data_IF_919511999588
#
_entry.id   IF_919511999588
#
_cell.length_a   1.000
_cell.length_b   1.000
_cell.length_c   1.000
_cell.angle_alpha   90.00
_cell.angle_beta   90.00
_cell.angle_gamma   90.00
#
_symmetry.space_group_name_H-M   'P 1'
#
loop_
_entity.id
_entity.type
_entity.pdbx_description
1 polymer ?
#
# COMPACT_ATOMS: atom_id res chain seq x y z
N UNK A 1 -9.52 -8.47 34.33
CA UNK A 1 -10.20 -9.26 33.33
C UNK A 1 -9.30 -9.30 32.38
N UNK A 2 -8.38 -10.50 32.44
CA UNK A 2 -7.07 -10.67 31.91
C UNK A 2 -7.17 -10.99 30.15
N UNK A 3 -7.37 -10.97 29.20
CA UNK A 3 -7.25 -11.14 27.56
C UNK A 3 -6.49 -12.75 27.61
N UNK A 4 -7.46 -13.69 28.11
CA UNK A 4 -7.43 -14.74 27.74
C UNK A 4 -8.11 -15.47 26.61
N UNK A 5 -8.59 -14.45 25.87
CA UNK A 5 -9.46 -15.01 24.50
C UNK A 5 -8.64 -14.66 23.12
N UNK A 6 -7.30 -13.73 23.51
CA UNK A 6 -6.77 -13.60 22.31
C UNK A 6 -6.16 -14.98 21.86
N UNK A 7 -4.86 -15.48 22.83
CA UNK A 7 -4.12 -16.48 22.88
C UNK A 7 -4.60 -17.54 21.56
N UNK A 8 -6.19 -18.22 22.21
CA UNK A 8 -6.52 -19.44 21.22
C UNK A 8 -6.92 -18.99 20.11
N UNK A 9 -7.00 -17.94 19.52
CA UNK A 9 -7.58 -17.70 18.67
C UNK A 9 -6.33 -16.71 17.52
N UNK A 10 -5.16 -16.62 17.85
CA UNK A 10 -4.24 -15.85 17.28
C UNK A 10 -3.22 -16.92 17.00
N UNK A 11 -3.37 -18.01 17.02
CA UNK A 11 -2.41 -19.24 16.49
C UNK A 11 -2.60 -19.05 15.25
N UNK A 12 -1.80 -18.24 14.33
CA UNK A 12 -1.53 -18.70 13.16
C UNK A 12 0.36 -18.77 13.12
N UNK A 13 0.02 -19.96 11.68
CA UNK A 13 1.61 -19.97 11.32
C UNK A 13 1.71 -19.59 10.04
N UNK A 14 2.95 -18.36 10.62
CA UNK A 14 3.03 -17.32 9.68
C UNK A 14 3.48 -17.77 8.18
N UNK A 15 4.22 -18.42 8.13
CA UNK A 15 4.51 -19.11 7.09
C UNK A 15 4.15 -19.85 6.25
N UNK A 16 2.89 -20.44 6.81
CA UNK A 16 1.67 -21.26 6.01
C UNK A 16 0.56 -20.53 5.86
N UNK A 17 0.13 -18.89 6.37
CA UNK A 17 -0.55 -18.36 5.66
C UNK A 17 0.02 -17.21 4.48
N UNK A 18 1.86 -16.80 5.15
CA UNK A 18 1.84 -16.05 3.99
C UNK A 18 1.96 -17.02 2.55
N UNK A 19 2.44 -18.44 2.73
CA UNK A 19 2.13 -19.06 1.45
C UNK A 19 0.80 -19.49 0.85
N UNK A 20 0.12 -19.15 1.66
CA UNK A 20 -1.71 -19.28 0.84
C UNK A 20 -1.51 -18.02 0.37
N UNK A 21 -1.31 -16.98 0.64
CA UNK A 21 -1.36 -15.54 0.51
C UNK A 21 -0.43 -15.05 -0.92
N UNK A 22 0.36 -15.76 -0.96
CA UNK A 22 0.84 -15.65 -2.27
C UNK A 22 0.33 -16.51 -3.29
N UNK A 23 0.01 -17.51 -3.16
CA UNK A 23 -0.60 -18.44 -3.88
C UNK A 23 -1.92 -17.35 -4.23
N UNK A 24 -2.62 -16.78 -3.47
CA UNK A 24 -3.81 -16.22 -3.72
C UNK A 24 -3.39 -14.94 -4.37
N UNK A 25 -2.61 -14.80 -3.98
CA UNK A 25 -1.91 -13.36 -5.30
C UNK A 25 -1.25 -13.72 -6.71
N UNK A 26 -1.03 -14.64 -6.63
CA UNK A 26 -0.79 -15.08 -8.46
C UNK A 26 -1.90 -15.49 -8.61
N UNK A 27 -2.81 -16.14 -8.16
CA UNK A 27 -4.41 -16.68 -8.87
C UNK A 27 -5.37 -15.56 -9.08
N UNK A 28 -5.45 -14.40 -8.58
CA UNK A 28 -6.20 -13.39 -8.54
C UNK A 28 -5.95 -12.54 -9.49
N UNK A 29 -4.21 -11.98 -9.36
CA UNK A 29 -4.08 -11.36 -10.23
C UNK A 29 -3.64 -11.99 -11.66
N UNK A 30 -3.72 -13.01 -11.61
CA UNK A 30 -3.57 -13.88 -12.95
C UNK A 30 -5.01 -13.90 -13.69
N UNK A 31 -6.10 -14.75 -12.36
CA UNK A 31 -7.38 -14.52 -13.10
C UNK A 31 -8.13 -12.73 -13.67
N UNK A 32 -7.65 -11.31 -13.22
CA UNK A 32 -7.84 -10.07 -13.46
C UNK A 32 -6.79 -10.00 -15.27
N UNK A 33 -5.97 -10.72 -15.22
CA UNK A 33 -5.50 -10.78 -16.68
C UNK A 33 -4.23 -10.01 -16.54
N UNK A 34 -3.41 -9.55 -15.57
CA UNK A 34 -2.17 -9.21 -15.30
C UNK A 34 -1.00 -10.27 -14.67
N UNK A 35 0.42 -10.05 -14.52
CA UNK A 35 1.40 -10.76 -14.02
C UNK A 35 1.91 -9.81 -13.09
N UNK A 36 1.73 -8.47 -12.88
CA UNK A 36 2.79 -7.47 -12.50
C UNK A 36 1.53 -7.02 -11.18
N UNK A 37 2.17 -6.65 -9.83
CA UNK A 37 1.27 -5.56 -9.36
C UNK A 37 2.19 -3.93 -9.03
N UNK A 38 0.86 -3.39 -8.40
CA UNK A 38 1.09 -2.12 -8.41
C UNK A 38 0.70 -1.72 -6.96
N UNK A 39 1.81 -1.18 -5.86
CA UNK A 39 1.19 -0.55 -4.20
C UNK A 39 1.45 0.59 -4.01
N UNK A 40 1.09 1.65 -3.05
CA UNK A 40 1.46 2.72 -2.62
C UNK A 40 2.10 2.29 -0.87
N UNK A 41 2.99 2.18 -1.37
CA UNK A 41 3.97 1.89 0.01
C UNK A 41 4.05 3.30 0.99
N UNK A 42 3.73 3.24 2.01
CA UNK A 42 3.52 3.88 3.05
C UNK A 42 4.83 4.17 4.37
N UNK A 43 5.37 3.41 4.19
CA UNK A 43 6.46 3.38 4.99
C UNK A 43 5.65 2.52 6.31
N UNK A 44 4.64 1.93 6.11
CA UNK A 44 4.09 1.41 7.54
C UNK A 44 3.99 -0.20 7.26
N UNK A 45 3.70 -0.79 8.00
CA UNK A 45 3.55 -2.03 8.46
C UNK A 45 2.75 -2.71 7.26
N UNK A 46 1.66 -2.58 7.50
CA UNK A 46 0.15 -3.32 6.51
C UNK A 46 1.18 -2.76 4.60
N UNK A 47 1.33 -1.86 4.39
CA UNK A 47 2.30 -1.69 2.75
C UNK A 47 3.23 -2.09 2.55
N UNK A 48 4.36 -2.76 4.01
CA UNK A 48 5.31 -3.69 4.09
C UNK A 48 5.35 -5.10 3.73
N UNK A 49 4.35 -6.15 4.63
CA UNK A 49 4.06 -6.65 4.46
C UNK A 49 3.28 -7.13 3.35
N UNK A 50 2.35 -6.84 2.21
CA UNK A 50 1.87 -6.42 1.42
C UNK A 50 2.95 -6.22 0.13
N UNK A 51 4.07 -5.44 -0.03
CA UNK A 51 5.21 -5.61 -0.98
C UNK A 51 6.17 -6.88 -0.85
N UNK A 52 6.42 -7.20 0.01
CA UNK A 52 7.08 -8.63 0.59
C UNK A 52 6.16 -9.69 -0.29
N UNK A 53 4.85 -10.23 0.16
CA UNK A 53 3.94 -10.88 -0.08
C UNK A 53 4.03 -10.81 -1.97
N UNK A 54 4.02 -9.51 -2.33
CA UNK A 54 4.04 -9.42 -4.13
C UNK A 54 5.52 -9.96 -4.07
N UNK A 55 6.23 -9.40 -3.72
CA UNK A 55 7.75 -9.73 -4.26
C UNK A 55 8.31 -11.27 -4.23
N UNK A 56 7.37 -12.09 -3.11
CA UNK A 56 7.44 -13.75 -3.25
C UNK A 56 6.45 -14.04 -4.06
N UNK A 57 5.51 -13.12 -3.98
CA UNK A 57 4.55 -14.19 -5.03
C UNK A 57 4.50 -14.20 -6.69
N UNK A 58 5.42 -13.06 -7.08
CA UNK A 58 5.44 -12.22 -8.19
C UNK A 58 6.71 -12.28 -9.12
N UNK A 59 7.92 -12.28 -7.71
CA UNK A 59 9.19 -11.90 -8.63
C UNK A 59 9.38 -10.38 -8.30
N UNK A 60 10.47 -9.77 -7.50
CA UNK A 60 10.62 -8.31 -7.38
C UNK A 60 10.68 -7.52 -8.85
N UNK A 61 11.09 -7.93 -9.63
CA UNK A 61 10.81 -6.94 -11.16
C UNK A 61 9.60 -6.94 -11.47
N UNK A 62 8.65 -7.42 -10.75
CA UNK A 62 7.18 -7.65 -11.47
C UNK A 62 6.08 -6.97 -10.45
N UNK A 63 6.57 -5.90 -9.15
CA UNK A 63 6.12 -5.29 -8.62
C UNK A 63 6.85 -3.91 -8.56
N UNK A 64 6.26 -2.84 -8.57
CA UNK A 64 6.20 -1.26 -8.81
C UNK A 64 5.56 -0.86 -6.81
N UNK A 65 6.22 -0.34 -6.10
CA UNK A 65 6.23 0.62 -5.00
C UNK A 65 5.89 1.67 -5.69
N UNK A 66 4.97 2.54 -5.42
CA UNK A 66 4.68 3.96 -5.46
C UNK A 66 4.50 4.77 -3.88
N UNK A 67 5.58 5.55 -3.99
CA UNK A 67 5.84 6.56 -2.75
C UNK A 67 5.23 7.95 -2.63
N UNK A 68 4.53 7.95 -2.27
CA UNK A 68 3.53 9.07 -2.15
C UNK A 68 3.56 10.21 -1.28
N UNK A 69 4.63 10.77 -0.65
CA UNK A 69 4.55 11.45 0.69
C UNK A 69 3.39 12.97 0.50
N UNK A 70 2.82 13.21 1.31
CA UNK A 70 2.22 14.73 1.44
C UNK A 70 3.14 15.83 2.19
N UNK A 71 3.16 16.82 1.93
CA UNK A 71 4.02 18.07 3.01
C UNK A 71 4.35 17.67 4.60
N UNK A 72 3.20 17.03 5.13
CA UNK A 72 3.18 16.40 6.45
C UNK A 72 3.98 15.37 6.72
N UNK A 73 4.43 14.17 5.76
CA UNK A 73 5.06 13.10 5.90
C UNK A 73 6.07 13.06 6.65
N UNK A 74 6.47 12.32 7.61
CA UNK A 74 7.39 12.86 8.77
C UNK A 74 8.42 11.83 7.44
N UNK A 75 9.61 12.16 7.55
CA UNK A 75 11.44 11.92 7.21
C UNK A 75 11.47 10.25 7.14
N UNK A 76 11.15 10.00 8.36
CA UNK A 76 11.30 8.32 8.64
C UNK A 76 10.45 7.88 8.08
N UNK A 77 9.38 8.22 7.82
CA UNK A 77 8.43 6.80 6.75
C UNK A 77 8.91 6.84 5.63
N UNK A 78 9.49 7.96 5.35
CA UNK A 78 10.06 8.02 3.46
C UNK A 78 11.21 7.20 3.58
N UNK A 79 12.35 7.32 4.87
CA UNK A 79 13.67 6.29 4.41
C UNK A 79 13.01 4.91 4.93
N UNK A 80 12.14 4.87 5.61
CA UNK A 80 11.69 3.04 5.72
C UNK A 80 11.13 2.22 3.93
N UNK A 81 10.32 3.45 3.26
CA UNK A 81 9.75 3.13 2.70
C UNK A 81 10.85 2.71 1.72
N UNK A 82 11.89 3.65 1.23
CA UNK A 82 13.58 3.43 0.87
C UNK A 82 13.99 2.02 1.20
N UNK A 83 14.24 1.93 2.57
CA UNK A 83 15.00 0.57 2.81
C UNK A 83 13.76 -1.05 2.51
N UNK A 84 12.65 -0.56 2.99
CA UNK A 84 11.72 -1.82 2.01
C UNK A 84 12.14 -2.12 0.55
N UNK A 85 12.13 -1.03 -0.49
CA UNK A 85 12.27 -1.48 -1.80
C UNK A 85 13.91 -1.82 -1.58
N UNK A 86 14.80 -1.04 -1.31
CA UNK A 86 16.20 -1.92 -1.14
C UNK A 86 16.41 -3.58 -1.00
N UNK A 87 15.64 -3.50 0.34
CA UNK A 87 15.53 -5.00 0.86
C UNK A 87 15.12 -6.18 -0.01
N UNK A 88 13.56 -5.74 -0.35
CA UNK A 88 13.48 -6.56 -1.48
C UNK A 88 13.40 -6.69 -2.79
N UNK A 89 13.99 -5.93 -3.10
CA UNK A 89 14.98 -5.55 -4.81
C UNK A 89 13.48 -5.26 -6.11
N UNK A 90 12.43 -4.59 -5.32
CA UNK A 90 10.94 -4.02 -6.21
C UNK A 90 11.77 -3.18 -6.61
N UNK A 91 11.07 -2.74 -7.79
CA UNK A 91 11.25 -1.65 -8.23
C UNK A 91 10.02 -0.49 -8.05
N UNK A 92 10.84 0.84 -7.69
CA UNK A 92 10.18 1.88 -6.80
C UNK A 92 9.77 3.28 -7.66
N UNK A 93 8.69 4.27 -7.51
CA UNK A 93 8.76 5.60 -8.06
C UNK A 93 8.70 6.46 -7.00
N UNK A 94 9.03 7.40 -6.53
CA UNK A 94 8.85 8.40 -5.88
C UNK A 94 7.97 9.56 -6.69
N UNK A 95 6.66 9.45 -5.80
CA UNK A 95 5.82 10.75 -6.74
C UNK A 95 4.97 11.67 -5.70
N UNK A 96 5.90 12.37 -4.89
CA UNK A 96 5.28 13.15 -4.12
C UNK A 96 3.97 13.93 -5.01
N UNK A 97 2.64 13.97 -3.58
CA UNK A 97 1.57 14.51 -4.04
C UNK A 97 1.36 16.21 -3.41
N UNK A 98 1.99 16.91 -3.32
CA UNK A 98 1.92 18.13 -2.43
C UNK A 98 1.19 19.07 -3.37
N UNK A 99 1.94 19.14 -4.85
CA UNK A 99 1.31 20.15 -5.59
C UNK A 99 0.18 20.32 -6.52
N UNK A 100 -0.32 18.65 -6.42
CA UNK A 100 -1.41 18.02 -6.79
C UNK A 100 -2.69 18.68 -5.70
N UNK A 101 -2.53 18.37 -4.48
CA UNK A 101 -3.40 18.62 -3.56
C UNK A 101 -3.71 19.77 -2.61
N UNK A 102 -2.25 21.20 -3.00
CA UNK A 102 -2.26 22.32 -2.78
C UNK A 102 -3.25 22.90 -3.91
N UNK A 103 -2.79 22.70 -5.09
CA UNK A 103 -3.69 23.34 -6.41
C UNK A 103 -5.15 22.92 -6.32
N UNK A 104 -5.79 22.14 -5.68
CA UNK A 104 -6.95 21.96 -5.12
C UNK A 104 -7.84 22.75 -4.11
N UNK A 105 -6.62 23.12 -3.28
CA UNK A 105 -6.91 23.95 -2.08
C UNK A 105 -7.04 25.25 -2.18
N UNK A 106 -6.13 25.90 -3.05
CA UNK A 106 -6.02 26.82 -3.85
C UNK A 106 -7.55 27.54 -4.14
N UNK A 107 -8.34 26.78 -4.38
CA UNK A 107 -9.18 27.08 -5.23
C UNK A 107 -10.77 26.96 -4.23
N UNK A 108 -10.77 25.75 -3.31
CA UNK A 108 -11.45 26.09 -2.14
C UNK A 108 -11.72 26.56 -1.03
N UNK A 109 -9.98 27.40 -0.98
CA UNK A 109 -10.14 27.56 0.41
C UNK A 109 -9.45 26.66 1.33
N UNK A 110 -9.66 27.20 2.81
CA UNK A 110 -8.91 26.62 3.74
C UNK A 110 -10.15 24.87 4.24
N UNK A 111 -9.28 24.22 4.57
CA UNK A 111 -9.57 23.25 5.23
C UNK A 111 -9.31 22.51 5.80
N UNK A 112 -10.26 21.49 6.63
CA UNK A 112 -9.82 20.62 8.04
C UNK A 112 -9.20 19.98 7.66
N UNK A 113 -8.20 19.47 8.69
CA UNK A 113 -6.94 17.91 8.47
C UNK A 113 -7.70 17.15 7.51
N UNK A 114 -8.83 16.55 8.20
CA UNK A 114 -9.47 15.63 7.45
C UNK A 114 -10.26 15.67 6.22
N UNK A 115 -10.25 16.81 5.96
CA UNK A 115 -10.65 17.11 4.54
C UNK A 115 -9.63 16.74 3.73
N UNK A 116 -8.07 17.16 3.94
CA UNK A 116 -6.62 17.13 3.16
C UNK A 116 -6.08 15.25 3.34
N UNK A 117 -6.63 14.81 4.39
CA UNK A 117 -6.13 13.40 4.43
C UNK A 117 -7.19 12.62 3.35
N UNK A 118 -8.41 12.78 3.27
CA UNK A 118 -9.47 12.40 2.61
C UNK A 118 -8.97 13.15 1.21
N UNK A 119 -8.44 13.93 0.54
CA UNK A 119 -8.35 14.02 -0.67
C UNK A 119 -6.81 13.71 -1.22
N UNK A 120 -6.06 13.70 0.02
CA UNK A 120 -4.82 12.99 -0.31
C UNK A 120 -4.93 11.31 -0.53
N UNK A 121 -5.70 10.74 0.27
CA UNK A 121 -6.29 9.49 0.49
C UNK A 121 -6.82 9.15 -1.52
N UNK A 122 -7.40 9.57 -1.50
CA UNK A 122 -7.76 9.80 -2.89
C UNK A 122 -6.69 10.20 -4.74
N UNK A 123 -6.13 11.09 -4.60
CA UNK A 123 -4.86 11.61 -5.15
C UNK A 123 -4.34 10.41 -5.46
N UNK A 124 -4.13 9.49 -3.99
CA UNK A 124 -2.98 8.07 -3.92
C UNK A 124 -3.43 7.18 -4.98
N UNK A 125 -4.31 7.15 -4.51
CA UNK A 125 -5.59 6.45 -5.93
C UNK A 125 -5.60 6.24 -7.08
N UNK A 126 -5.92 7.37 -7.57
CA UNK A 126 -5.60 8.09 -8.58
C UNK A 126 -4.13 7.82 -9.73
N UNK A 127 -3.29 7.88 -8.89
CA UNK A 127 -1.78 7.69 -9.62
C UNK A 127 -1.64 6.49 -9.10
N UNK A 128 -2.15 5.43 -8.33
CA UNK A 128 -1.98 3.90 -8.82
C UNK A 128 -2.30 3.24 -9.85
N UNK A 129 -4.07 3.87 -10.26
CA UNK A 129 -4.46 3.35 -10.78
C UNK A 129 -3.77 3.64 -12.71
N UNK A 130 -3.64 5.12 -12.33
CA UNK A 130 -2.49 5.68 -13.75
C UNK A 130 -1.04 4.37 -13.54
N UNK A 131 -0.46 4.11 -12.82
CA UNK A 131 0.59 3.66 -13.17
C UNK A 131 0.46 2.12 -12.98
N UNK A 132 -0.98 1.65 -12.37
CA UNK A 132 -1.35 0.50 -12.89
C UNK A 132 -1.50 0.25 -14.62
N UNK A 133 -2.38 1.12 -15.33
CA UNK A 133 -2.25 0.92 -16.44
C UNK A 133 -0.86 1.56 -17.29
N UNK A 134 0.30 1.94 -16.90
CA UNK A 134 1.41 2.37 -17.42
C UNK A 134 2.31 1.30 -17.35
N UNK A 135 2.36 0.67 -16.04
CA UNK A 135 3.26 -0.61 -15.82
C UNK A 135 2.45 -1.72 -16.48
N UNK A 136 1.40 -2.06 -17.13
CA UNK A 136 0.56 -3.03 -16.98
C UNK A 136 0.45 -4.31 -15.75
N UNK A 137 -0.26 -4.09 -14.81
CA UNK A 137 -0.32 -4.19 -13.40
C UNK A 137 -1.37 -3.93 -12.74
N UNK A 138 -1.85 -5.12 -11.73
CA UNK A 138 -2.55 -5.18 -10.61
C UNK A 138 -2.61 -4.17 -9.81
N UNK A 139 -3.55 -3.35 -8.98
CA UNK A 139 -3.58 -2.58 -8.11
C UNK A 139 -3.80 -3.70 -6.74
N UNK A 140 -2.65 -3.68 -5.64
CA UNK A 140 -2.89 -3.94 -4.98
C UNK A 140 -3.31 -3.63 -3.64
N UNK A 141 -3.85 -3.84 -2.95
CA UNK A 141 -4.50 -2.97 -1.60
C UNK A 141 -3.91 -3.64 -0.70
N UNK A 142 -3.97 -2.66 0.50
CA UNK A 142 -3.33 -2.81 1.77
C UNK A 142 -3.98 -2.52 3.03
N UNK A 143 -5.08 -2.60 2.90
CA UNK A 143 -5.59 -2.30 4.18
C UNK A 143 -6.47 -4.03 4.96
N UNK A 144 -6.36 -3.55 5.88
CA UNK A 144 -6.71 -4.70 7.01
C UNK A 144 -7.67 -4.87 7.45
N UNK A 145 -8.33 -6.21 8.20
CA UNK A 145 -9.92 -6.59 8.33
C UNK A 145 -10.34 -5.64 9.01
N UNK A 146 -9.31 -5.03 10.04
CA UNK A 146 -9.90 -3.90 11.41
C UNK A 146 -10.29 -2.94 11.08
N UNK A 147 -9.31 -2.35 9.45
CA UNK A 147 -9.80 -0.75 9.04
C UNK A 147 -11.29 -1.39 8.05
N UNK A 148 -11.37 -2.59 7.34
CA UNK A 148 -12.62 -2.51 6.78
C UNK A 148 -13.79 -2.78 7.58
N UNK A 149 -13.81 -3.31 8.46
CA UNK A 149 -14.84 -3.56 10.13
C UNK A 149 -15.22 -2.21 10.01
N UNK A 150 -14.70 -1.36 10.34
CA UNK A 150 -14.49 -0.12 11.28
C UNK A 150 -14.49 1.26 10.60
N UNK A 151 -14.47 0.61 9.05
CA UNK A 151 -14.80 2.31 8.33
C UNK A 151 -13.37 3.13 8.32
N UNK A 152 -12.10 3.00 8.67
CA UNK A 152 -10.97 3.70 9.11
C UNK A 152 -10.49 3.88 7.29
N UNK A 153 -11.17 3.58 6.67
CA UNK A 153 -10.32 4.16 4.72
C UNK A 153 -11.35 4.95 4.03
#
# INVERSE_FOLDING_TARGET
MSIEIADEYLEIDPARVAEQLCNFLRVEIGNAGFHRGVLGLSGGLDSSVVAALCARALGPENVLAVSMPYKTSSEETICDSRTIVQWLGIRALDLPITDQVDAYFRRIGEASLLRVANKCARERMSILYDQSAAFDALVVGTSNKSEILLGYG
#
